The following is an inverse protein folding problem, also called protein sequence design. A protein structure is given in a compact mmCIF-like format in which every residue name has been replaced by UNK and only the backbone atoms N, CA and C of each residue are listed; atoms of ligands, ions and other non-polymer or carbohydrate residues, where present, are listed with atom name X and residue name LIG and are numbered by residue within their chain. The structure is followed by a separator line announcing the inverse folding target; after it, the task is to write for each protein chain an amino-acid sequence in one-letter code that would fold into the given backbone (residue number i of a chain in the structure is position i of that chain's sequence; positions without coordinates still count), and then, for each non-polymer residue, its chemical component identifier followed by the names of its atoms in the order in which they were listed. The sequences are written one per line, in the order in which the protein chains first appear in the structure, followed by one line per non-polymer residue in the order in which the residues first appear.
data_IF_943291238886
#
_entry.id   IF_943291238886
#
_cell.length_a   1.000
_cell.length_b   1.000
_cell.length_c   1.000
_cell.angle_alpha   90.00
_cell.angle_beta   90.00
_cell.angle_gamma   90.00
#
_symmetry.space_group_name_H-M   'P 1'
#
loop_
_entity.id
_entity.type
_entity.pdbx_description
1 polymer ?
#
# COMPACT_ATOMS: atom_id res chain seq x y z
N UNK A 1 -10.57 40.56 25.34
CA UNK A 1 -10.22 39.75 25.69
C UNK A 1 -10.82 38.54 25.58
N UNK A 2 -10.39 37.54 24.52
CA UNK A 2 -10.98 36.39 24.02
C UNK A 2 -10.47 35.14 25.08
N UNK A 3 -11.16 34.40 25.37
CA UNK A 3 -11.30 33.11 26.11
C UNK A 3 -12.53 32.26 25.57
N UNK A 4 -11.70 30.97 24.45
CA UNK A 4 -12.29 30.43 23.86
C UNK A 4 -12.31 29.44 25.14
N UNK A 5 -13.28 29.00 25.82
CA UNK A 5 -13.85 27.65 26.31
C UNK A 5 -13.74 26.38 25.39
N UNK A 6 -12.57 25.60 25.73
CA UNK A 6 -12.70 24.02 24.82
C UNK A 6 -12.88 23.14 25.39
N UNK A 7 -13.96 22.82 25.80
CA UNK A 7 -14.48 21.69 26.45
C UNK A 7 -15.27 19.76 25.70
N UNK A 8 -13.68 19.76 25.69
CA UNK A 8 -13.11 18.21 24.79
C UNK A 8 -14.80 17.16 25.83
N UNK A 9 -15.46 16.92 24.75
CA UNK A 9 -15.98 15.50 25.07
C UNK A 9 -15.81 14.37 24.32
N UNK A 10 -15.34 13.36 25.33
CA UNK A 10 -14.67 12.53 24.99
C UNK A 10 -16.13 11.16 24.43
N UNK A 11 -16.17 10.13 23.35
CA UNK A 11 -16.64 9.77 22.85
C UNK A 11 -16.93 8.49 24.28
N UNK A 12 -18.31 8.15 24.54
CA UNK A 12 -18.52 6.23 25.53
C UNK A 12 -19.64 5.97 25.24
N UNK A 13 -20.22 5.39 24.51
CA UNK A 13 -21.71 4.57 24.33
C UNK A 13 -21.66 3.51 25.59
N UNK A 14 -23.03 3.81 26.09
CA UNK A 14 -23.63 2.87 26.88
C UNK A 14 -23.86 3.00 28.30
N UNK A 15 -24.44 3.15 29.00
CA UNK A 15 -26.12 2.57 28.90
C UNK A 15 -27.01 3.28 29.65
N UNK A 16 -28.42 3.05 29.15
CA UNK A 16 -29.74 3.05 30.19
C UNK A 16 -30.27 4.70 30.75
N UNK A 17 -31.46 4.37 29.83
CA UNK A 17 -32.97 4.79 30.21
C UNK A 17 -32.86 6.17 31.44
N UNK A 18 -33.52 6.95 30.44
CA UNK A 18 -34.43 7.47 31.42
C UNK A 18 -35.19 9.35 30.88
N UNK A 19 -36.11 9.80 30.62
CA UNK A 19 -36.94 10.73 31.38
C UNK A 19 -37.05 12.28 30.31
N UNK A 20 -37.62 12.56 29.46
CA UNK A 20 -38.76 13.85 29.22
C UNK A 20 -38.17 14.28 30.09
N UNK A 21 -38.36 15.63 29.57
CA UNK A 21 -38.82 17.45 29.67
C UNK A 21 -38.90 17.64 28.33
N UNK A 22 -40.03 18.36 28.18
CA UNK A 22 -41.03 19.16 27.35
C UNK A 22 -40.70 20.59 26.99
N UNK A 23 -40.31 21.47 26.53
CA UNK A 23 -41.29 23.00 26.26
C UNK A 23 -41.16 23.42 24.55
N UNK A 24 -42.26 23.64 24.10
CA UNK A 24 -42.36 24.55 23.08
C UNK A 24 -41.85 25.52 22.74
N UNK A 25 -41.46 26.18 20.93
CA UNK A 25 -41.97 27.63 21.05
C UNK A 25 -43.00 28.42 21.58
N UNK A 26 -42.75 29.57 21.31
CA UNK A 26 -42.54 30.44 20.18
C UNK A 26 -41.45 31.50 20.08
N UNK A 27 -40.99 32.41 19.13
CA UNK A 27 -41.66 33.30 18.42
C UNK A 27 -40.94 33.42 16.65
N UNK A 28 -41.03 33.47 16.22
CA UNK A 28 -41.16 34.25 14.77
C UNK A 28 -42.31 36.00 14.62
N UNK A 29 -41.49 36.67 14.40
CA UNK A 29 -41.96 37.43 12.85
C UNK A 29 -41.17 37.98 12.21
N UNK A 30 -41.36 37.09 11.25
CA UNK A 30 -42.25 37.95 10.07
C UNK A 30 -41.50 39.37 9.24
N UNK A 31 -40.70 39.03 8.16
CA UNK A 31 -40.63 40.12 7.03
C UNK A 31 -40.35 39.44 5.94
N UNK A 32 -41.19 39.35 4.88
CA UNK A 32 -41.10 39.00 3.49
C UNK A 32 -40.29 40.06 2.79
N UNK A 33 -39.70 39.85 2.07
CA UNK A 33 -38.61 40.52 0.86
C UNK A 33 -37.50 39.69 0.29
N UNK A 34 -37.84 39.07 -0.43
CA UNK A 34 -36.97 38.46 -1.82
C UNK A 34 -35.71 39.03 -1.88
N UNK A 35 -34.84 38.25 -1.73
CA UNK A 35 -33.42 38.05 -2.84
C UNK A 35 -32.83 37.18 -2.73
N UNK A 36 -32.53 36.24 -3.19
CA UNK A 36 -31.46 34.86 -4.06
C UNK A 36 -30.40 34.98 -3.17
N UNK A 37 -30.00 33.67 -3.18
CA UNK A 37 -28.92 33.10 -2.59
C UNK A 37 -28.63 31.93 -1.55
N UNK A 38 -28.77 30.63 -1.68
CA UNK A 38 -27.75 29.77 -2.00
C UNK A 38 -28.26 28.72 -2.99
N UNK A 39 -28.31 28.55 -4.12
CA UNK A 39 -28.24 27.05 -4.39
C UNK A 39 -26.93 26.31 -3.70
N UNK A 40 -26.54 25.39 -4.02
CA UNK A 40 -25.37 24.24 -3.65
C UNK A 40 -24.14 24.80 -2.78
N UNK A 41 -24.27 24.00 -1.34
CA UNK A 41 -23.31 24.28 -0.96
C UNK A 41 -22.86 22.16 -1.13
N UNK A 42 -22.53 21.61 -2.05
CA UNK A 42 -22.04 20.32 -2.12
C UNK A 42 -21.20 20.36 -3.19
N UNK A 43 -19.72 20.78 -2.58
CA UNK A 43 -18.71 21.67 -4.01
C UNK A 43 -17.21 21.65 -3.25
N UNK A 44 -17.37 21.54 -1.61
CA UNK A 44 -15.66 22.01 -1.53
C UNK A 44 -15.09 20.70 -0.62
N UNK A 45 -15.58 19.61 -0.80
CA UNK A 45 -14.72 18.52 -0.57
C UNK A 45 -13.72 17.74 -2.17
N UNK A 46 -14.65 17.98 -3.12
CA UNK A 46 -14.15 17.64 -4.25
C UNK A 46 -13.12 18.63 -4.84
N UNK A 47 -13.24 19.86 -4.79
CA UNK A 47 -11.80 20.77 -5.55
C UNK A 47 -10.75 20.81 -4.78
N UNK A 48 -10.58 20.32 -3.22
CA UNK A 48 -9.25 20.23 -2.50
C UNK A 48 -8.64 19.06 -3.49
N UNK A 49 -9.65 18.13 -3.91
CA UNK A 49 -8.71 16.56 -4.33
C UNK A 49 -7.65 16.83 -6.17
N UNK A 50 -9.17 17.78 -6.72
CA UNK A 50 -8.68 18.04 -7.81
C UNK A 50 -7.18 18.98 -7.56
N UNK A 51 -7.23 19.99 -6.68
CA UNK A 51 -5.82 20.99 -6.50
C UNK A 51 -4.76 19.76 -5.82
N UNK A 52 -5.04 18.72 -5.44
CA UNK A 52 -4.28 18.26 -4.41
C UNK A 52 -3.40 17.34 -5.87
N UNK A 53 -4.28 16.89 -7.01
CA UNK A 53 -3.69 16.28 -8.09
C UNK A 53 -3.01 17.25 -8.79
N UNK A 54 -3.45 18.44 -9.16
CA UNK A 54 -2.95 19.30 -9.88
C UNK A 54 -1.00 19.77 -9.12
N UNK A 55 -1.24 19.28 -7.64
CA UNK A 55 -0.01 19.90 -7.16
C UNK A 55 0.95 18.54 -7.37
N UNK A 56 0.31 17.52 -7.59
CA UNK A 56 1.11 16.54 -8.07
C UNK A 56 1.56 16.42 -9.26
N UNK A 57 1.83 17.21 -10.27
CA UNK A 57 2.21 17.50 -11.54
C UNK A 57 3.29 17.43 -11.02
N UNK A 58 3.91 16.00 -10.89
CA UNK A 58 5.08 15.53 -11.11
C UNK A 58 6.11 15.96 -11.99
N UNK A 59 6.80 17.56 -11.58
CA UNK A 59 8.29 17.46 -12.77
C UNK A 59 8.52 16.26 -12.98
N UNK A 60 8.62 15.57 -14.14
CA UNK A 60 9.35 14.61 -14.65
C UNK A 60 10.22 14.52 -15.01
N UNK A 61 10.88 14.65 -13.64
CA UNK A 61 12.65 14.80 -13.68
C UNK A 61 12.87 13.61 -14.39
N UNK A 62 13.92 13.01 -15.87
CA UNK A 62 13.93 12.26 -16.31
C UNK A 62 14.37 10.77 -15.68
N UNK A 63 13.44 10.24 -15.60
CA UNK A 63 14.00 8.91 -14.49
C UNK A 63 14.80 7.79 -15.70
N UNK A 64 16.04 7.76 -15.49
CA UNK A 64 16.70 5.85 -16.56
C UNK A 64 15.93 4.95 -15.99
N UNK A 65 15.28 3.93 -16.46
CA UNK A 65 15.71 2.65 -16.55
C UNK A 65 16.68 1.53 -15.06
N UNK A 66 16.60 1.34 -14.31
CA UNK A 66 17.56 1.26 -13.51
C UNK A 66 17.79 -0.45 -14.31
N UNK A 67 19.43 -0.33 -14.61
CA UNK A 67 19.95 -0.91 -15.79
C UNK A 67 19.78 -2.48 -15.11
N UNK A 68 20.42 -2.74 -13.87
CA UNK A 68 20.51 -3.69 -13.68
C UNK A 68 19.50 -4.59 -13.08
N UNK A 69 18.35 -4.64 -13.05
CA UNK A 69 17.31 -5.06 -13.10
C UNK A 69 16.17 -4.66 -14.40
N UNK A 70 16.46 -4.03 -14.84
CA UNK A 70 15.71 -3.67 -16.15
C UNK A 70 14.47 -3.28 -16.05
N UNK A 71 14.38 -2.24 -15.41
CA UNK A 71 13.45 -1.48 -14.51
C UNK A 71 12.26 -2.57 -14.35
N UNK A 72 12.50 -3.95 -13.20
CA UNK A 72 11.40 -4.70 -12.98
C UNK A 72 11.73 -4.07 -11.19
N UNK A 73 12.70 -3.64 -10.44
CA UNK A 73 12.82 -3.24 -9.44
C UNK A 73 13.10 -4.84 -8.42
N UNK A 74 13.12 -5.60 -9.11
CA UNK A 74 13.35 -6.85 -8.57
C UNK A 74 14.54 -7.90 -8.38
N UNK A 75 15.15 -8.03 -7.60
CA UNK A 75 16.14 -8.38 -7.84
C UNK A 75 16.86 -9.83 -8.39
N UNK A 76 17.77 -9.72 -9.44
CA UNK A 76 18.01 -10.46 -10.41
C UNK A 76 18.74 -12.02 -10.54
N UNK A 77 19.58 -11.76 -9.36
CA UNK A 77 19.41 -13.20 -8.63
C UNK A 77 18.60 -14.35 -8.01
N UNK A 78 18.02 -13.65 -6.91
CA UNK A 78 17.12 -14.47 -6.39
C UNK A 78 15.52 -14.30 -6.86
N UNK A 79 15.39 -13.33 -8.11
CA UNK A 79 14.16 -13.37 -9.02
C UNK A 79 13.03 -12.82 -8.14
N UNK A 80 13.41 -12.65 -6.50
CA UNK A 80 12.24 -12.03 -5.88
C UNK A 80 11.95 -13.05 -4.57
N UNK A 81 12.51 -13.59 -4.29
CA UNK A 81 12.11 -14.98 -3.67
C UNK A 81 12.84 -14.89 -2.73
N UNK A 82 13.89 -13.77 -2.72
CA UNK A 82 15.00 -13.83 -1.32
C UNK A 82 16.18 -15.00 -1.35
N UNK A 83 15.89 -16.05 -1.80
CA UNK A 83 16.42 -17.31 -1.78
C UNK A 83 17.03 -17.46 -3.05
N UNK A 84 18.02 -18.36 -3.08
CA UNK A 84 18.51 -19.08 -4.23
C UNK A 84 18.77 -20.67 -3.95
N UNK A 85 17.96 -21.40 -4.92
CA UNK A 85 18.49 -22.52 -4.80
C UNK A 85 19.33 -23.51 -5.29
N UNK A 86 20.23 -24.36 -4.35
CA UNK A 86 21.45 -25.14 -4.87
C UNK A 86 21.01 -25.96 -5.62
N UNK A 87 20.95 -25.64 -7.05
CA UNK A 87 20.68 -27.01 -7.61
C UNK A 87 21.38 -27.68 -8.03
N UNK A 88 21.22 -29.41 -7.84
CA UNK A 88 21.69 -30.17 -8.30
C UNK A 88 22.68 -30.34 -9.44
N UNK A 89 23.64 -30.97 -9.83
CA UNK A 89 24.26 -30.93 -11.01
C UNK A 89 23.10 -32.15 -11.94
N UNK A 90 23.28 -31.90 -13.53
CA UNK A 90 22.55 -32.72 -13.47
C UNK A 90 22.39 -33.70 -13.83
N UNK A 91 23.47 -34.74 -13.50
CA UNK A 91 24.03 -36.33 -13.06
C UNK A 91 23.80 -36.58 -12.09
N UNK A 92 23.66 -35.21 -11.24
CA UNK A 92 23.59 -36.03 -9.97
C UNK A 92 21.82 -35.94 -9.52
N UNK A 93 21.17 -35.19 -10.23
CA UNK A 93 19.70 -34.95 -10.24
C UNK A 93 19.19 -36.43 -11.07
N UNK A 94 20.01 -36.78 -12.22
CA UNK A 94 19.66 -38.12 -13.14
C UNK A 94 19.62 -39.26 -12.22
N UNK A 95 20.86 -39.44 -11.03
CA UNK A 95 21.14 -40.18 -10.74
C UNK A 95 20.25 -40.58 -9.37
N UNK A 96 19.52 -39.37 -8.76
CA UNK A 96 18.74 -39.65 -7.79
C UNK A 96 17.10 -40.11 -8.31
N UNK A 97 17.00 -39.57 -9.05
CA UNK A 97 15.67 -39.94 -10.00
C UNK A 97 15.92 -41.88 -10.30
N UNK A 98 17.09 -41.90 -10.90
CA UNK A 98 17.13 -43.53 -10.80
C UNK A 98 17.10 -44.50 -9.79
N UNK A 99 17.88 -44.12 -8.39
CA UNK A 99 17.79 -44.92 -7.14
C UNK A 99 16.40 -44.43 -6.46
N UNK A 100 15.37 -43.84 -7.04
CA UNK A 100 14.52 -43.47 -6.17
C UNK A 100 13.87 -44.95 -6.15
N UNK A 101 13.18 -45.39 -4.93
CA UNK A 101 12.71 -46.46 -5.00
C UNK A 101 10.78 -46.14 -5.24
N UNK A 102 10.30 -45.44 -5.48
CA UNK A 102 9.07 -45.34 -5.97
C UNK A 102 8.65 -44.35 -6.50
N UNK A 103 7.57 -44.45 -7.39
CA UNK A 103 7.21 -43.60 -8.51
C UNK A 103 7.07 -41.89 -8.52
N UNK A 104 6.44 -41.78 -7.43
CA UNK A 104 6.50 -40.47 -6.64
C UNK A 104 7.78 -40.20 -6.01
N UNK A 105 8.65 -40.20 -5.48
CA UNK A 105 9.93 -40.12 -5.13
C UNK A 105 10.97 -40.18 -6.50
N UNK A 106 10.77 -40.44 -7.41
CA UNK A 106 11.69 -40.43 -8.61
C UNK A 106 11.26 -38.95 -9.33
N UNK A 107 10.71 -38.49 -9.40
CA UNK A 107 9.95 -37.00 -10.13
C UNK A 107 10.67 -35.62 -8.53
N UNK A 108 10.82 -36.05 -8.01
CA UNK A 108 11.00 -35.00 -6.56
C UNK A 108 12.60 -35.06 -6.18
N UNK A 109 13.27 -36.83 -6.11
CA UNK A 109 14.48 -36.75 -6.01
C UNK A 109 15.80 -35.78 -6.39
N UNK A 110 15.44 -35.49 -7.72
CA UNK A 110 16.36 -34.43 -8.35
C UNK A 110 15.98 -32.97 -7.87
N UNK A 111 14.96 -32.13 -7.00
CA UNK A 111 14.14 -31.00 -6.59
C UNK A 111 15.95 -31.01 -5.72
N UNK A 112 15.93 -29.47 -5.78
CA UNK A 112 17.02 -28.82 -5.01
C UNK A 112 16.57 -28.34 -3.61
N UNK A 113 16.94 -29.69 -2.94
CA UNK A 113 16.45 -29.74 -1.68
C UNK A 113 17.02 -28.83 -0.57
N UNK A 114 18.08 -27.73 -0.62
CA UNK A 114 18.82 -26.85 0.30
C UNK A 114 18.55 -25.74 -0.50
N UNK A 115 18.30 -24.91 -0.20
CA UNK A 115 18.77 -23.21 -0.26
C UNK A 115 19.49 -22.14 0.35
N UNK A 116 19.74 -21.74 0.11
CA UNK A 116 20.60 -19.92 0.62
C UNK A 116 19.82 -19.08 0.38
N UNK A 117 20.19 -17.89 1.55
CA UNK A 117 19.59 -16.52 1.25
C UNK A 117 20.19 -16.04 0.20
N UNK A 118 19.93 -15.06 -0.30
CA UNK A 118 20.55 -14.21 -1.38
C UNK A 118 21.07 -13.05 -1.10
N UNK A 119 22.29 -13.47 -1.01
CA UNK A 119 23.62 -12.44 -0.71
C UNK A 119 23.70 -11.23 -1.80
N UNK A 120 23.10 -11.22 -2.84
CA UNK A 120 23.11 -9.72 -3.47
C UNK A 120 22.41 -9.00 -3.10
N UNK A 121 20.57 -9.27 -2.28
CA UNK A 121 19.67 -8.50 -2.10
C UNK A 121 19.80 -8.65 -0.81
N UNK A 122 20.67 -9.61 0.07
CA UNK A 122 20.97 -9.55 1.97
C UNK A 122 19.01 -10.31 2.04
N UNK A 123 18.36 -10.64 1.45
CA UNK A 123 17.09 -11.76 1.35
C UNK A 123 16.00 -10.13 1.10
N UNK A 124 16.43 -9.21 0.92
CA UNK A 124 15.39 -7.90 0.91
C UNK A 124 14.54 -8.17 -0.62
N UNK A 125 14.80 -8.91 -1.68
CA UNK A 125 13.88 -9.54 -2.56
C UNK A 125 14.01 -8.66 -3.69
N UNK A 126 14.30 -7.23 -3.64
CA UNK A 126 14.37 -6.02 -4.22
C UNK A 126 15.79 -5.99 -5.01
N UNK A 127 15.93 -5.02 -6.01
CA UNK A 127 17.04 -4.45 -6.37
C UNK A 127 17.75 -3.49 -5.60
N UNK A 128 19.31 -3.67 -5.26
CA UNK A 128 19.46 -2.50 -3.67
C UNK A 128 19.85 -1.37 -4.57
N UNK A 129 20.10 -1.76 -6.28
CA UNK A 129 20.97 -0.50 -7.04
C UNK A 129 19.45 0.60 -7.28
N UNK A 130 18.46 0.55 -7.02
CA UNK A 130 17.56 1.45 -7.33
C UNK A 130 16.40 1.24 -6.24
N UNK A 131 16.67 0.72 -5.03
CA UNK A 131 15.60 0.46 -3.83
C UNK A 131 14.41 -0.61 -4.05
N UNK A 132 14.62 -1.14 -5.24
CA UNK A 132 13.08 -1.47 -5.65
C UNK A 132 12.34 -0.98 -6.95
N UNK A 133 12.44 0.39 -6.98
CA UNK A 133 11.89 1.13 -7.83
C UNK A 133 11.96 0.81 -9.46
N UNK A 134 13.14 0.20 -9.54
CA UNK A 134 13.03 0.02 -11.19
C UNK A 134 13.45 1.10 -11.93
N UNK A 135 13.66 2.52 -11.21
CA UNK A 135 13.97 3.41 -12.08
C UNK A 135 14.98 4.27 -11.19
N UNK A 136 15.70 5.02 -11.77
CA UNK A 136 16.90 5.71 -10.69
C UNK A 136 16.83 7.23 -11.61
N UNK A 137 16.93 8.24 -10.38
CA UNK A 137 17.10 10.14 -11.44
C UNK A 137 18.05 9.99 -12.38
N UNK A 138 18.26 10.18 -12.88
CA UNK A 138 18.97 10.85 -14.46
C UNK A 138 20.45 11.90 -13.40
#
# INVERSE_FOLDING_TARGET
MWFVRVDVLVDKKSQEQGKRLRIITPALPETAASVAIAATVVGAAATLLVQRSKSSETTEVPMKTCEECGGSGICPECKGEGFVLKKLSDESAERARLTAKNAATRYTAALPKKWSYCTKCSSARSCKSCGGIGKISC
#
